data_IF_497223970115
#
_entry.id   IF_497223970115
#
_cell.length_a   1.000
_cell.length_b   1.000
_cell.length_c   1.000
_cell.angle_alpha   90.00
_cell.angle_beta   90.00
_cell.angle_gamma   90.00
#
_symmetry.space_group_name_H-M   'P 1'
#
loop_
_entity.id
_entity.type
_entity.pdbx_description
1 polymer ?
#
# COMPACT_ATOMS: atom_id res chain seq x y z
N UNK A 1 -5.12 -21.15 28.06
CA UNK A 1 -4.97 -19.77 28.05
C UNK A 1 -5.92 -19.34 27.26
N UNK A 2 -6.86 -18.62 27.96
CA UNK A 2 -7.63 -17.58 27.25
C UNK A 2 -6.70 -16.25 27.02
N UNK A 3 -6.62 -16.42 26.15
CA UNK A 3 -6.18 -14.37 25.50
C UNK A 3 -7.66 -13.88 25.37
N UNK A 4 -7.56 -13.26 26.60
CA UNK A 4 -8.79 -12.54 26.41
C UNK A 4 -8.47 -11.16 25.62
N UNK A 5 -9.40 -11.46 24.33
CA UNK A 5 -9.69 -10.09 23.32
C UNK A 5 -8.78 -8.72 23.91
N UNK A 6 -7.76 -8.79 23.71
CA UNK A 6 -7.18 -7.41 24.54
C UNK A 6 -7.00 -6.45 23.04
N UNK A 7 -7.28 -5.27 23.26
CA UNK A 7 -7.69 -4.38 22.25
C UNK A 7 -6.40 -3.91 21.35
N UNK A 8 -5.54 -4.71 21.38
CA UNK A 8 -4.47 -4.95 20.14
C UNK A 8 -5.04 -5.91 19.09
N UNK A 9 -5.55 -7.41 19.30
CA UNK A 9 -6.13 -7.95 18.68
C UNK A 9 -7.69 -7.65 17.64
N UNK A 10 -8.48 -6.70 18.56
CA UNK A 10 -9.66 -6.30 18.07
C UNK A 10 -9.47 -5.37 16.60
N UNK A 11 -10.44 -5.93 15.95
CA UNK A 11 -10.36 -5.11 14.55
C UNK A 11 -11.25 -4.00 14.71
N UNK A 12 -10.49 -2.95 14.35
CA UNK A 12 -11.40 -1.11 14.47
C UNK A 12 -11.79 -1.44 13.51
N UNK A 13 -13.76 -1.44 13.10
CA UNK A 13 -13.82 -0.79 11.49
C UNK A 13 -13.96 -2.44 10.56
N UNK A 14 -13.99 -1.98 9.41
CA UNK A 14 -14.32 -2.85 8.23
C UNK A 14 -12.98 -3.18 7.82
N UNK A 15 -13.50 -3.86 6.74
CA UNK A 15 -11.85 -4.23 5.34
C UNK A 15 -11.09 -3.29 5.37
N UNK A 16 -11.58 -2.21 4.85
CA UNK A 16 -10.82 -0.62 4.21
C UNK A 16 -9.81 -0.47 5.57
N UNK A 17 -10.79 -0.27 6.70
CA UNK A 17 -10.25 0.68 7.72
C UNK A 17 -8.89 -0.13 8.20
N UNK A 18 -8.82 -1.42 8.11
CA UNK A 18 -8.01 -2.86 7.93
C UNK A 18 -6.75 -2.17 7.86
N UNK A 19 -7.26 -2.89 6.06
CA UNK A 19 -6.41 -2.95 4.99
C UNK A 19 -5.82 -2.01 5.28
N UNK A 20 -5.79 -0.53 5.04
CA UNK A 20 -5.47 1.21 5.49
C UNK A 20 -4.50 1.09 6.41
N UNK A 21 -4.64 0.79 7.66
CA UNK A 21 -4.04 0.50 9.12
C UNK A 21 -2.50 0.17 8.37
N UNK A 22 -2.56 -1.59 8.17
CA UNK A 22 -1.80 -2.09 7.68
C UNK A 22 -0.84 -1.50 6.53
N UNK A 23 -0.94 -1.07 5.58
CA UNK A 23 -0.88 -0.23 4.87
C UNK A 23 0.30 0.78 5.31
N UNK A 24 -0.51 1.55 6.06
CA UNK A 24 0.35 2.78 6.97
C UNK A 24 1.34 2.45 7.69
N UNK A 25 1.32 1.04 8.49
CA UNK A 25 2.00 0.39 9.26
C UNK A 25 3.35 0.02 8.72
N UNK A 26 3.39 -0.35 7.05
CA UNK A 26 4.90 -0.70 6.18
C UNK A 26 5.08 0.14 5.97
N UNK A 27 4.45 1.37 5.62
CA UNK A 27 4.66 2.82 5.39
C UNK A 27 5.76 3.49 6.51
N UNK A 28 5.50 3.35 7.80
CA UNK A 28 6.28 3.69 8.98
C UNK A 28 7.53 2.52 9.13
N UNK A 29 7.01 1.74 8.68
CA UNK A 29 8.38 0.46 8.78
C UNK A 29 9.53 0.90 7.55
N UNK A 30 8.89 0.83 6.02
CA UNK A 30 9.71 1.61 5.38
C UNK A 30 10.26 2.97 5.58
N UNK A 31 9.34 3.72 6.11
CA UNK A 31 10.19 5.41 6.16
C UNK A 31 10.84 5.47 7.36
N UNK A 32 10.73 4.58 8.67
CA UNK A 32 10.44 5.75 9.97
C UNK A 32 11.91 4.64 10.36
N UNK A 33 12.03 3.24 10.02
CA UNK A 33 12.50 1.87 11.24
C UNK A 33 13.46 1.55 9.78
N UNK A 34 14.29 1.83 8.98
CA UNK A 34 15.49 1.50 7.93
C UNK A 34 14.65 0.17 6.81
N UNK A 35 13.62 0.13 7.04
CA UNK A 35 12.92 -1.05 6.59
C UNK A 35 12.81 -0.66 4.50
N UNK A 36 13.01 0.77 4.36
CA UNK A 36 13.90 1.27 2.77
C UNK A 36 15.20 0.31 2.32
N UNK A 37 15.82 -0.07 3.60
CA UNK A 37 17.19 -1.24 3.09
C UNK A 37 16.82 -2.09 2.76
N UNK A 38 15.73 -3.07 2.61
CA UNK A 38 15.21 -4.62 2.04
C UNK A 38 15.23 -4.07 0.58
N UNK A 39 15.11 -2.85 0.47
CA UNK A 39 15.31 -2.28 -1.75
C UNK A 39 16.15 -1.81 -2.31
N UNK A 40 17.07 -2.50 -1.24
CA UNK A 40 18.82 -1.74 -1.93
C UNK A 40 19.52 -2.90 -1.64
N UNK A 41 20.59 -3.15 -2.83
CA UNK A 41 21.93 -4.07 -3.06
C UNK A 41 22.84 -3.20 -3.85
N UNK A 42 24.00 -3.11 -2.68
CA UNK A 42 24.69 -2.51 -3.36
C UNK A 42 24.50 -1.15 -3.60
N UNK A 43 23.75 -0.59 -2.53
CA UNK A 43 23.94 1.20 -3.07
C UNK A 43 22.96 1.25 -3.91
N UNK A 44 22.12 0.38 -4.55
CA UNK A 44 21.40 0.58 -6.18
C UNK A 44 19.87 -0.03 -5.51
N UNK A 45 19.05 0.33 -6.20
CA UNK A 45 17.74 0.57 -6.14
C UNK A 45 17.48 -0.93 -6.21
N UNK A 46 16.19 -2.01 -5.61
CA UNK A 46 16.08 -3.13 -6.09
C UNK A 46 14.43 -2.77 -6.80
N UNK A 47 13.78 -2.68 -7.61
CA UNK A 47 12.71 -2.43 -8.34
C UNK A 47 12.00 -3.58 -8.54
N UNK A 48 11.25 -4.08 -7.95
CA UNK A 48 10.79 -5.26 -7.75
C UNK A 48 9.13 -4.97 -6.60
N UNK A 49 8.07 -4.73 -7.17
CA UNK A 49 6.79 -5.21 -6.79
C UNK A 49 6.68 -5.73 -5.88
N UNK A 50 6.98 -6.87 -6.38
CA UNK A 50 7.00 -8.46 -5.36
C UNK A 50 7.78 -8.32 -4.25
N UNK A 51 8.74 -7.97 -4.04
CA UNK A 51 9.26 -7.87 -2.73
C UNK A 51 8.65 -6.69 -1.58
N UNK A 52 7.80 -5.37 -2.00
CA UNK A 52 6.79 -4.54 -1.55
C UNK A 52 5.68 -5.77 -1.02
N UNK A 53 4.95 -6.28 -1.89
CA UNK A 53 3.72 -7.17 -1.52
C UNK A 53 4.25 -8.70 -0.43
N UNK A 54 5.80 -8.73 -0.73
CA UNK A 54 6.15 -9.92 0.48
C UNK A 54 5.58 -8.84 1.72
N UNK A 55 6.19 -7.76 1.73
CA UNK A 55 6.44 -7.13 3.49
C UNK A 55 5.46 -7.12 3.67
N UNK A 56 4.33 -6.90 2.79
CA UNK A 56 2.71 -5.96 3.55
C UNK A 56 2.33 -7.90 3.75
N UNK A 57 2.25 -8.85 3.42
CA UNK A 57 1.74 -10.10 3.57
C UNK A 57 2.02 -10.40 5.08
N UNK A 58 3.69 -9.70 5.26
CA UNK A 58 4.64 -10.08 7.06
C UNK A 58 3.22 -9.60 8.12
N UNK A 59 3.02 -8.16 7.33
CA UNK A 59 2.17 -7.15 8.37
C UNK A 59 0.56 -7.93 8.59
N UNK A 60 0.19 -9.05 8.10
CA UNK A 60 -0.95 -9.45 8.57
C UNK A 60 -0.77 -11.23 9.32
N UNK A 61 0.12 -10.71 10.37
CA UNK A 61 0.51 -11.97 10.98
C UNK A 61 -0.98 -12.09 12.12
N UNK A 62 -1.60 -11.43 12.11
CA UNK A 62 -3.34 -11.80 12.96
C UNK A 62 -4.09 -10.68 12.71
N UNK A 63 -5.07 -11.83 12.29
CA UNK A 63 -6.57 -10.91 11.87
C UNK A 63 -7.36 -11.71 11.52
N UNK A 64 -8.76 -11.33 11.79
CA UNK A 64 -9.99 -11.88 11.36
C UNK A 64 -10.45 -11.78 10.48
N UNK A 65 -9.64 -11.00 8.97
CA UNK A 65 -10.08 -10.97 7.60
C UNK A 65 -9.66 -11.95 6.84
N UNK A 66 -10.09 -12.24 5.82
CA UNK A 66 -9.16 -13.08 5.06
C UNK A 66 -8.98 -12.22 4.12
N UNK A 67 -7.34 -12.57 3.95
CA UNK A 67 -6.48 -12.14 3.16
C UNK A 67 -5.92 -12.48 1.55
N UNK A 68 -6.69 -12.36 0.73
CA UNK A 68 -6.21 -13.39 -0.43
C UNK A 68 -5.23 -12.86 -1.23
N UNK A 69 -4.43 -13.27 -1.65
CA UNK A 69 -3.43 -12.55 -2.55
C UNK A 69 -3.86 -13.55 -4.21
N UNK A 70 -3.26 -11.98 -5.30
CA UNK A 70 -3.49 -12.26 -6.95
C UNK A 70 -5.03 -12.97 -7.31
N UNK A 71 -5.80 -12.47 -6.30
CA UNK A 71 -7.46 -12.59 -6.32
C UNK A 71 -7.83 -11.78 -8.20
N UNK A 72 -8.34 -12.91 -9.16
CA UNK A 72 -8.66 -12.11 -10.70
C UNK A 72 -10.48 -11.36 -9.94
N UNK A 73 -10.34 -10.15 -10.26
CA UNK A 73 -11.50 -9.70 -9.37
C UNK A 73 -12.11 -8.71 -11.11
N UNK A 74 -12.28 -9.79 -11.89
CA UNK A 74 -12.93 -9.46 -13.40
C UNK A 74 -12.38 -8.18 -14.03
N UNK A 75 -11.24 -7.45 -13.58
CA UNK A 75 -10.91 -6.53 -14.52
C UNK A 75 -9.44 -6.35 -14.32
N UNK A 76 -9.04 -7.84 -13.98
CA UNK A 76 -7.47 -8.32 -13.80
C UNK A 76 -7.07 -8.92 -12.39
N UNK A 77 -5.99 -9.45 -12.22
CA UNK A 77 -5.25 -9.70 -11.10
C UNK A 77 -4.73 -8.31 -9.84
N UNK A 78 -5.25 -8.70 -8.67
CA UNK A 78 -5.49 -7.35 -7.78
C UNK A 78 -4.03 -8.08 -6.67
N UNK A 79 -3.57 -6.79 -6.10
CA UNK A 79 -2.30 -8.15 -5.17
C UNK A 79 -2.63 -8.63 -4.31
N UNK A 80 -3.84 -7.71 -3.61
CA UNK A 80 -4.57 -8.46 -2.02
C UNK A 80 -5.92 -8.23 -1.95
N UNK A 81 -6.98 -9.17 -1.80
CA UNK A 81 -8.46 -8.84 -1.37
C UNK A 81 -8.18 -8.70 0.21
N UNK A 82 -8.51 -8.10 0.62
CA UNK A 82 -8.93 -8.18 2.27
C UNK A 82 -10.73 -8.16 2.75
N UNK A 83 -10.99 -9.17 3.13
CA UNK A 83 -12.31 -9.18 3.15
C UNK A 83 -13.03 -9.86 4.53
N UNK A 84 -14.17 -9.66 4.84
CA UNK A 84 -14.81 -10.24 5.89
C UNK A 84 -16.16 -10.73 5.47
N UNK A 85 -16.83 -11.66 5.26
CA UNK A 85 -17.65 -12.07 5.03
C UNK A 85 -18.24 -11.68 3.29
N UNK A 86 -18.97 -11.80 2.65
CA UNK A 86 -19.66 -11.84 1.63
C UNK A 86 -20.05 -10.02 1.03
N UNK A 87 -19.86 -9.40 1.72
CA UNK A 87 -20.58 -7.86 1.53
C UNK A 87 -19.79 -6.60 1.78
N UNK A 88 -18.44 -7.59 2.82
CA UNK A 88 -17.01 -6.44 3.00
C UNK A 88 -16.04 -6.86 2.79
N UNK A 89 -15.46 -6.46 1.26
CA UNK A 89 -14.02 -6.39 1.00
C UNK A 89 -13.32 -5.27 -0.02
N UNK A 90 -12.26 -4.96 0.26
CA UNK A 90 -11.25 -3.97 -0.18
C UNK A 90 -9.89 -4.47 -0.63
N UNK A 91 -9.31 -3.81 -1.65
CA UNK A 91 -8.62 -4.50 -2.69
C UNK A 91 -7.58 -3.53 -2.47
N UNK A 92 -6.19 -3.98 -2.58
CA UNK A 92 -4.90 -3.40 -2.31
C UNK A 92 -3.73 -3.78 -3.46
N UNK A 93 -3.51 -2.82 -4.02
CA UNK A 93 -2.73 -2.59 -5.25
C UNK A 93 -1.97 -2.30 -4.96
N UNK A 94 -0.30 -2.89 -5.46
CA UNK A 94 0.92 -2.30 -5.09
C UNK A 94 1.59 -1.55 -6.52
N UNK A 95 2.00 -0.49 -6.67
CA UNK A 95 2.87 -0.22 -7.99
C UNK A 95 4.26 0.63 -7.37
N UNK A 96 4.92 0.58 -8.35
CA UNK A 96 6.53 1.64 -8.09
C UNK A 96 6.42 2.53 -9.12
N UNK A 97 6.88 3.64 -8.46
CA UNK A 97 6.38 4.61 -9.37
C UNK A 97 6.97 5.16 -10.62
N UNK A 98 8.17 4.09 -11.07
CA UNK A 98 9.21 3.42 -12.42
C UNK A 98 8.41 3.23 -13.38
N UNK A 99 6.75 2.28 -12.73
CA UNK A 99 6.16 1.61 -13.40
C UNK A 99 5.81 2.50 -14.62
N UNK A 100 5.97 2.01 -16.25
CA UNK A 100 5.37 3.10 -17.02
C UNK A 100 3.96 3.16 -17.81
N UNK A 101 3.36 1.94 -17.03
CA UNK A 101 2.05 2.04 -17.25
C UNK A 101 1.24 2.60 -16.02
N UNK A 102 1.94 3.38 -14.67
CA UNK A 102 1.55 4.10 -13.46
C UNK A 102 0.39 5.01 -13.53
N UNK A 103 0.27 5.90 -15.35
CA UNK A 103 -0.74 6.56 -15.09
C UNK A 103 -2.51 6.13 -15.51
N UNK A 104 -2.20 5.43 -16.18
CA UNK A 104 -3.32 3.98 -16.87
C UNK A 104 -3.71 3.42 -16.00
N UNK A 105 -3.17 2.75 -14.96
CA UNK A 105 -3.61 2.69 -13.54
C UNK A 105 -4.37 3.78 -12.90
N UNK A 106 -3.63 4.72 -12.59
CA UNK A 106 -4.16 5.72 -11.81
C UNK A 106 -5.49 6.42 -12.57
N UNK A 107 -5.56 6.42 -13.97
CA UNK A 107 -6.58 6.83 -14.35
C UNK A 107 -8.03 5.86 -14.37
N UNK A 108 -7.88 4.25 -14.33
CA UNK A 108 -8.70 3.38 -13.90
C UNK A 108 -8.98 3.57 -12.39
N UNK A 109 -8.43 4.68 -11.54
CA UNK A 109 -8.90 4.38 -10.39
C UNK A 109 -9.35 5.46 -9.76
N UNK A 110 -9.80 6.47 -10.78
CA UNK A 110 -10.71 7.45 -11.16
C UNK A 110 -12.07 6.92 -11.24
N UNK A 111 -12.16 6.02 -12.49
CA UNK A 111 -13.40 5.21 -12.57
C UNK A 111 -14.58 4.82 -11.49
N UNK A 112 -13.63 4.50 -10.63
CA UNK A 112 -13.61 3.44 -9.53
C UNK A 112 -14.46 4.38 -8.62
N UNK A 113 -14.09 5.50 -7.94
CA UNK A 113 -14.42 6.76 -7.35
C UNK A 113 -15.24 7.26 -7.91
N UNK A 114 -15.40 7.61 -9.14
CA UNK A 114 -16.67 7.90 -9.60
C UNK A 114 -17.86 7.14 -9.72
N UNK A 115 -17.82 5.67 -9.34
CA UNK A 115 -18.41 4.94 -9.46
C UNK A 115 -19.28 4.87 -7.85
N UNK A 116 -18.55 5.56 -6.85
CA UNK A 116 -18.20 4.90 -5.58
C UNK A 116 -19.79 4.64 -4.83
N UNK A 117 -20.59 4.69 -5.04
CA UNK A 117 -22.13 3.93 -4.55
C UNK A 117 -21.75 2.44 -4.25
N UNK A 118 -20.08 1.66 -4.80
CA UNK A 118 -20.19 0.85 -4.60
C UNK A 118 -19.13 0.05 -3.53
N UNK A 119 -19.75 -0.93 -3.53
CA UNK A 119 -18.73 -2.25 -2.17
C UNK A 119 -17.37 -2.64 -2.21
N UNK A 120 -16.69 -1.99 -3.65
CA UNK A 120 -15.60 -2.37 -3.79
C UNK A 120 -14.51 -0.74 -3.80
N UNK A 121 -13.97 -0.97 -2.21
CA UNK A 121 -12.98 0.35 -2.19
C UNK A 121 -11.52 -0.49 -2.60
N UNK A 122 -10.86 0.54 -3.10
CA UNK A 122 -9.41 -0.06 -3.57
C UNK A 122 -8.37 0.88 -2.99
N UNK A 123 -7.59 0.17 -1.92
CA UNK A 123 -5.63 1.21 -1.82
C UNK A 123 -5.04 0.95 -2.66
N UNK A 124 -3.88 1.73 -3.13
CA UNK A 124 -3.11 2.04 -4.12
C UNK A 124 -1.84 2.45 -3.35
N UNK A 125 -0.80 1.65 -3.21
CA UNK A 125 0.23 1.93 -2.34
C UNK A 125 1.79 1.92 -3.50
N UNK A 126 1.99 3.24 -3.86
CA UNK A 126 3.20 3.41 -4.71
C UNK A 126 4.46 4.08 -4.22
N UNK A 127 5.72 3.02 -4.25
CA UNK A 127 6.77 3.10 -3.90
C UNK A 127 7.65 3.54 -5.40
N UNK A 128 8.40 4.75 -4.55
CA UNK A 128 9.34 5.35 -5.25
C UNK A 128 10.87 5.85 -4.30
N UNK A 129 11.82 5.48 -5.37
CA UNK A 129 13.35 5.38 -4.74
C UNK A 129 13.80 7.10 -4.89
N UNK A 130 13.70 7.71 -5.99
CA UNK A 130 13.88 9.45 -6.07
C UNK A 130 13.00 10.39 -5.97
N UNK A 131 13.23 11.95 -5.96
CA UNK A 131 12.57 13.00 -5.76
C UNK A 131 11.92 12.80 -7.10
N UNK A 132 12.78 12.30 -8.26
CA UNK A 132 12.58 12.60 -10.00
C UNK A 132 10.91 11.90 -9.93
N UNK A 133 11.57 10.90 -9.11
CA UNK A 133 9.74 9.63 -9.18
C UNK A 133 8.39 9.56 -8.39
N UNK A 134 9.25 11.03 -7.19
CA UNK A 134 7.88 11.47 -6.53
C UNK A 134 7.33 12.28 -7.71
N UNK A 135 7.88 13.33 -7.98
CA UNK A 135 7.62 14.42 -8.81
C UNK A 135 7.19 13.66 -9.73
N UNK A 136 7.00 12.99 -10.55
CA UNK A 136 6.24 12.13 -11.56
C UNK A 136 4.94 11.46 -11.42
N UNK A 137 5.25 11.19 -10.20
CA UNK A 137 3.67 10.56 -9.19
C UNK A 137 2.82 11.69 -9.09
N UNK A 138 3.48 12.79 -8.21
CA UNK A 138 2.82 13.78 -7.84
C UNK A 138 2.05 14.45 -8.89
N UNK A 139 2.71 14.90 -9.79
CA UNK A 139 2.33 15.61 -11.13
C UNK A 139 1.03 14.56 -11.63
N UNK A 140 1.20 13.30 -11.95
CA UNK A 140 0.41 12.35 -12.51
C UNK A 140 -1.11 12.54 -11.47
N UNK A 141 -0.80 12.69 -9.86
CA UNK A 141 -2.07 12.64 -9.01
C UNK A 141 -2.89 14.17 -9.34
N UNK A 142 -1.97 15.05 -9.47
CA UNK A 142 -2.35 16.29 -9.90
C UNK A 142 -3.01 16.42 -10.63
N UNK A 143 -3.01 15.97 -12.57
CA UNK A 143 -3.78 16.19 -13.23
C UNK A 143 -4.79 15.37 -13.14
N UNK A 144 -4.79 14.33 -12.79
CA UNK A 144 -6.23 13.31 -12.61
C UNK A 144 -6.85 13.91 -11.27
N UNK A 145 -6.61 14.99 -10.38
CA UNK A 145 -7.22 15.56 -9.04
C UNK A 145 -7.81 14.15 -8.35
N UNK A 146 -6.88 13.43 -8.39
CA UNK A 146 -6.11 12.60 -7.41
C UNK A 146 -5.52 12.32 -5.93
N UNK A 147 -4.88 14.19 -6.08
CA UNK A 147 -4.06 14.37 -4.78
C UNK A 147 -4.48 15.05 -3.38
N UNK A 148 -5.30 14.87 -3.11
CA UNK A 148 -6.65 14.51 -2.11
C UNK A 148 -6.81 13.04 -1.67
N UNK A 149 -6.77 12.05 -2.38
CA UNK A 149 -7.60 11.10 -1.99
C UNK A 149 -6.72 9.79 -1.21
N UNK A 150 -6.84 9.81 -0.17
CA UNK A 150 -6.32 9.22 1.28
C UNK A 150 -6.00 7.54 0.65
N UNK A 151 -7.03 6.93 -0.39
CA UNK A 151 -6.51 5.63 -0.61
C UNK A 151 -5.14 5.61 -1.26
N UNK A 152 -4.92 6.72 -2.11
CA UNK A 152 -3.28 6.90 -2.68
C UNK A 152 -2.47 6.92 -1.83
N UNK A 153 -1.47 6.06 -1.74
CA UNK A 153 -0.37 5.99 -0.57
C UNK A 153 1.08 6.09 -1.25
N UNK A 154 1.48 7.23 -0.83
CA UNK A 154 3.04 6.84 -1.31
C UNK A 154 3.70 6.72 0.11
N UNK A 155 4.88 5.84 -0.57
CA UNK A 155 5.89 5.04 0.42
C UNK A 155 6.90 5.77 -0.24
N UNK A 156 7.88 6.35 0.58
CA UNK A 156 9.46 6.49 0.15
C UNK A 156 10.19 5.85 0.97
N UNK A 157 10.79 5.42 0.15
CA UNK A 157 12.06 4.42 -0.13
C UNK A 157 13.26 5.36 -0.76
N UNK A 158 13.99 6.43 -0.41
CA UNK A 158 14.92 7.03 -0.68
C UNK A 158 16.03 6.46 0.08
N UNK A 159 17.45 6.46 -0.61
CA UNK A 159 18.25 6.02 0.61
C UNK A 159 19.11 7.88 1.00
N UNK A 160 18.49 8.50 1.74
CA UNK A 160 18.95 9.71 1.98
C UNK A 160 18.68 9.55 3.52
N UNK A 161 18.08 8.77 3.89
CA UNK A 161 17.90 8.93 5.65
C UNK A 161 18.74 9.24 6.37
N UNK A 162 19.06 9.68 7.64
CA UNK A 162 19.44 9.76 8.23
C UNK A 162 19.99 8.89 9.03
N UNK A 163 20.74 7.74 9.51
CA UNK A 163 20.89 7.11 10.28
C UNK A 163 20.53 7.24 11.68
N UNK A 164 19.76 6.46 12.49
CA UNK A 164 19.83 6.82 14.10
C UNK A 164 21.16 6.86 14.81
N UNK A 165 22.26 6.52 14.20
CA UNK A 165 23.48 6.60 14.77
C UNK A 165 24.15 8.06 14.65
N UNK A 166 23.61 8.84 13.46
CA UNK A 166 24.45 10.23 13.20
C UNK A 166 23.67 11.73 13.91
N UNK A 167 22.14 10.99 14.64
CA UNK A 167 21.43 12.19 15.63
C UNK A 167 22.35 12.14 16.51
N UNK A 168 24.02 12.82 16.88
CA UNK A 168 24.08 12.54 18.19
C UNK A 168 24.65 14.18 18.46
#
# INVERSE_FOLDING_TARGET
MLYTKTEFYASTGDSHDEAYRRVMFLKSVIEDMDGYRIFYLNGKPIRRENDLQIMYRLVWYATEYDVNREVNNGRGPVDFKVSKGSKDSTLVEFKLASNTKLRKNLENQVEIYKKANCTNRAIKVILYFTEEEYAKVTGILNDLKLHECDDIVLINAIDNKPSASTVG
#
